data_IF_724264569609
#
_entry.id   IF_724264569609
#
_cell.length_a   1.000
_cell.length_b   1.000
_cell.length_c   1.000
_cell.angle_alpha   90.00
_cell.angle_beta   90.00
_cell.angle_gamma   90.00
#
_symmetry.space_group_name_H-M   'P 1'
#
loop_
_entity.id
_entity.type
_entity.pdbx_description
1 polymer ?
#
# COMPACT_ATOMS: atom_id res chain seq x y z
N UNK A 1 -15.82 -7.19 -22.89
CA UNK A 1 -15.00 -6.96 -24.00
C UNK A 1 -13.22 -6.51 -23.90
N UNK A 2 -12.67 -6.18 -23.05
CA UNK A 2 -11.21 -5.40 -22.86
C UNK A 2 -10.34 -6.47 -22.87
N UNK A 3 -10.35 -7.61 -22.30
CA UNK A 3 -9.76 -8.41 -22.43
C UNK A 3 -9.64 -9.39 -23.70
N UNK A 4 -9.98 -9.23 -24.33
CA UNK A 4 -9.44 -9.77 -26.13
C UNK A 4 -9.33 -8.88 -27.01
N UNK A 5 -9.90 -7.74 -27.22
CA UNK A 5 -9.01 -6.65 -27.57
C UNK A 5 -7.48 -5.60 -26.79
N UNK A 6 -6.74 -6.34 -26.11
CA UNK A 6 -5.54 -6.06 -25.65
C UNK A 6 -4.50 -6.94 -26.20
N UNK A 7 -5.01 -8.31 -26.66
CA UNK A 7 -3.98 -9.00 -26.75
C UNK A 7 -2.38 -8.67 -27.30
N UNK A 8 -2.68 -7.78 -28.21
CA UNK A 8 -1.58 -7.12 -29.14
C UNK A 8 -1.58 -6.15 -27.93
N UNK A 9 -1.49 -5.69 -26.61
CA UNK A 9 -1.10 -4.41 -26.10
C UNK A 9 0.11 -4.65 -25.11
N UNK A 10 1.36 -4.11 -25.22
CA UNK A 10 2.07 -4.54 -24.42
C UNK A 10 1.46 -3.35 -22.56
N UNK A 11 2.35 -4.51 -21.99
CA UNK A 11 1.64 -3.76 -20.02
C UNK A 11 1.28 -2.67 -20.23
N UNK A 12 2.38 -1.63 -20.55
CA UNK A 12 2.11 0.10 -19.91
C UNK A 12 1.45 0.56 -21.06
N UNK A 13 0.39 -0.20 -22.36
CA UNK A 13 -0.27 0.44 -23.18
C UNK A 13 -1.76 -0.16 -22.54
N UNK A 14 -1.88 -1.55 -21.52
CA UNK A 14 -3.05 -2.25 -21.08
C UNK A 14 -3.48 -1.08 -19.85
N UNK A 15 -2.15 -0.66 -19.43
CA UNK A 15 -2.24 0.38 -17.72
C UNK A 15 -3.05 1.42 -18.40
N UNK A 16 -2.53 2.48 -19.39
CA UNK A 16 -3.29 3.81 -20.49
C UNK A 16 -4.67 3.19 -20.51
N UNK A 17 -4.68 2.08 -20.83
CA UNK A 17 -6.67 1.89 -21.34
C UNK A 17 -7.04 1.68 -19.96
N UNK A 18 -7.32 1.01 -19.33
CA UNK A 18 -7.43 0.84 -18.08
C UNK A 18 -7.53 2.31 -17.21
N UNK A 19 -6.38 3.23 -17.27
CA UNK A 19 -6.59 4.76 -16.76
C UNK A 19 -7.59 5.05 -17.57
N UNK A 20 -7.72 5.38 -18.90
CA UNK A 20 -8.39 6.16 -19.48
C UNK A 20 -10.02 5.75 -19.74
N UNK A 21 -10.11 4.34 -19.12
CA UNK A 21 -11.33 4.15 -19.09
C UNK A 21 -12.24 4.37 -17.64
N UNK A 22 -11.26 4.33 -16.72
CA UNK A 22 -11.46 5.10 -15.72
C UNK A 22 -11.73 6.38 -15.17
N UNK A 23 -11.56 6.91 -16.19
CA UNK A 23 -11.87 8.55 -16.79
C UNK A 23 -13.20 8.83 -16.99
N UNK A 24 -13.47 7.81 -17.95
CA UNK A 24 -14.88 7.72 -18.57
C UNK A 24 -15.71 6.92 -17.30
N UNK A 25 -15.65 6.31 -16.61
CA UNK A 25 -16.32 5.53 -15.21
C UNK A 25 -16.46 6.98 -14.79
N UNK A 26 -15.08 7.75 -14.16
CA UNK A 26 -15.66 8.41 -13.29
C UNK A 26 -16.37 10.26 -13.39
N UNK A 27 -16.89 10.06 -15.13
CA UNK A 27 -18.14 11.16 -15.51
C UNK A 27 -19.26 10.27 -15.48
N UNK A 28 -19.61 9.20 -14.87
CA UNK A 28 -21.12 8.45 -14.71
C UNK A 28 -22.06 9.20 -13.91
N UNK A 29 -23.20 9.25 -13.47
CA UNK A 29 -24.18 10.43 -13.13
C UNK A 29 -23.98 10.23 -11.80
N UNK A 30 -24.01 9.13 -11.04
CA UNK A 30 -24.10 8.38 -9.93
C UNK A 30 -22.83 7.64 -9.44
N UNK A 31 -22.84 7.98 -7.87
CA UNK A 31 -21.64 7.28 -7.49
C UNK A 31 -21.86 5.79 -7.27
N UNK A 32 -23.17 5.32 -7.05
CA UNK A 32 -23.47 3.94 -7.64
C UNK A 32 -23.47 3.30 -8.82
N UNK A 33 -23.47 3.88 -9.63
CA UNK A 33 -23.09 3.71 -11.41
C UNK A 33 -21.71 3.51 -10.89
N UNK A 34 -20.87 4.57 -10.81
CA UNK A 34 -19.05 4.56 -10.97
C UNK A 34 -18.89 3.22 -10.73
N UNK A 35 -19.13 2.88 -8.96
CA UNK A 35 -18.95 2.02 -8.36
C UNK A 35 -19.33 0.65 -8.93
N UNK A 36 -20.41 0.09 -10.22
CA UNK A 36 -20.81 -0.72 -10.62
C UNK A 36 -20.26 -0.73 -11.77
N UNK A 37 -19.92 0.31 -12.63
CA UNK A 37 -18.87 0.04 -13.97
C UNK A 37 -17.63 -0.01 -13.53
N UNK A 38 -16.89 0.00 -12.56
CA UNK A 38 -15.50 0.09 -11.64
C UNK A 38 -15.28 -1.38 -11.44
N UNK A 39 -16.29 -2.07 -11.12
CA UNK A 39 -16.59 -3.49 -11.00
C UNK A 39 -16.11 -4.50 -11.90
N UNK A 40 -17.25 -3.79 -12.99
CA UNK A 40 -17.31 -4.57 -14.31
C UNK A 40 -16.03 -4.22 -15.14
N UNK A 41 -15.12 -2.98 -14.85
CA UNK A 41 -13.77 -2.60 -15.30
C UNK A 41 -13.11 -3.80 -14.96
N UNK A 42 -13.03 -4.02 -13.34
CA UNK A 42 -12.09 -4.98 -13.52
C UNK A 42 -11.91 -6.79 -13.26
N UNK A 43 -13.58 -6.91 -13.70
CA UNK A 43 -13.92 -8.13 -13.62
C UNK A 43 -13.03 -8.89 -14.04
N UNK A 44 -11.96 -9.29 -15.24
CA UNK A 44 -11.03 -9.86 -15.43
C UNK A 44 -9.99 -10.22 -14.52
N UNK A 45 -9.08 -9.28 -13.82
CA UNK A 45 -8.38 -9.23 -13.00
C UNK A 45 -9.02 -9.42 -11.60
N UNK A 46 -10.26 -8.91 -11.28
CA UNK A 46 -10.52 -9.85 -9.87
C UNK A 46 -10.72 -11.19 -9.91
N UNK A 47 -11.15 -11.99 -11.59
CA UNK A 47 -10.77 -13.34 -11.60
C UNK A 47 -9.74 -13.87 -11.27
N UNK A 48 -8.91 -13.57 -11.89
CA UNK A 48 -7.28 -14.27 -11.38
C UNK A 48 -6.99 -13.73 -10.55
N UNK A 49 -7.22 -12.20 -9.86
CA UNK A 49 -6.61 -12.17 -8.40
C UNK A 49 -7.43 -13.21 -7.73
N UNK A 50 -8.25 -13.58 -7.46
CA UNK A 50 -9.14 -14.82 -6.69
C UNK A 50 -8.40 -16.21 -7.11
N UNK A 51 -8.09 -16.59 -8.07
CA UNK A 51 -7.54 -17.69 -8.05
C UNK A 51 -6.02 -17.43 -7.48
N UNK A 52 -5.57 -16.50 -7.44
CA UNK A 52 -4.48 -16.11 -6.48
C UNK A 52 -4.12 -16.40 -5.40
N UNK A 53 -5.58 -15.24 -5.08
CA UNK A 53 -5.62 -15.87 -3.55
C UNK A 53 -5.80 -17.17 -2.89
N UNK A 54 -6.62 -17.85 -3.66
CA UNK A 54 -7.25 -19.30 -3.16
C UNK A 54 -5.83 -19.57 -3.18
N UNK A 55 -4.66 -20.00 -4.16
CA UNK A 55 -3.70 -20.74 -3.64
C UNK A 55 -2.68 -20.20 -2.58
N UNK A 56 -2.84 -19.04 -2.02
CA UNK A 56 -2.27 -17.98 -1.03
C UNK A 56 -3.15 -18.99 0.36
N UNK A 57 -4.02 -18.83 0.22
CA UNK A 57 -5.01 -19.05 2.06
C UNK A 57 -4.61 -20.72 1.71
N UNK A 58 -4.82 -21.64 0.37
CA UNK A 58 -4.87 -23.02 0.67
C UNK A 58 -3.03 -23.10 1.72
N UNK A 59 -1.97 -22.49 1.64
CA UNK A 59 -0.66 -22.58 1.78
C UNK A 59 0.19 -23.13 0.76
N UNK A 60 -0.07 -22.98 -0.51
CA UNK A 60 0.83 -22.99 -1.36
C UNK A 60 1.57 -22.55 -1.57
N UNK A 61 3.15 -23.01 -2.03
CA UNK A 61 3.83 -21.40 -2.21
C UNK A 61 4.40 -21.25 -3.66
N UNK A 62 3.11 -21.68 -4.44
CA UNK A 62 2.85 -21.13 -5.79
C UNK A 62 2.41 -19.43 -6.15
N UNK A 63 2.14 -19.25 -5.06
CA UNK A 63 1.93 -17.73 -4.81
C UNK A 63 3.09 -16.58 -5.14
N UNK A 64 4.29 -18.05 -5.22
CA UNK A 64 5.71 -16.94 -5.00
C UNK A 64 6.39 -17.33 -6.59
N UNK A 65 5.82 -17.82 -6.75
CA UNK A 65 6.58 -18.04 -8.57
C UNK A 65 6.55 -17.16 -9.39
N UNK A 66 7.83 -17.24 -10.32
CA UNK A 66 7.85 -15.99 -10.73
C UNK A 66 6.69 -15.43 -11.64
N UNK A 67 6.01 -16.36 -12.31
CA UNK A 67 4.47 -16.33 -13.52
C UNK A 67 3.55 -15.61 -12.43
N UNK A 68 3.46 -16.10 -11.21
CA UNK A 68 2.51 -15.48 -10.36
C UNK A 68 2.48 -13.92 -9.74
N UNK A 69 3.59 -13.81 -9.39
CA UNK A 69 4.17 -12.46 -8.87
C UNK A 69 4.30 -11.75 -10.10
N UNK A 70 4.52 -11.94 -11.36
CA UNK A 70 4.27 -11.21 -12.53
C UNK A 70 2.44 -10.86 -12.42
N UNK A 71 1.84 -11.87 -11.99
CA UNK A 71 0.62 -12.15 -12.53
C UNK A 71 0.16 -10.46 -11.26
N UNK A 72 0.50 -10.94 -10.06
CA UNK A 72 -0.13 -10.01 -9.01
C UNK A 72 0.77 -8.39 -9.18
N UNK A 73 1.48 -8.19 -9.78
CA UNK A 73 2.12 -7.19 -9.84
C UNK A 73 1.46 -6.10 -11.20
N UNK A 74 0.95 -6.95 -11.98
CA UNK A 74 0.09 -6.59 -13.05
C UNK A 74 -1.18 -6.19 -12.59
N UNK A 75 -2.20 -6.99 -12.16
CA UNK A 75 -3.31 -6.32 -11.06
C UNK A 75 -3.12 -5.18 -10.49
N UNK A 76 -2.62 -5.29 -9.64
CA UNK A 76 -2.05 -4.15 -8.62
C UNK A 76 -1.57 -2.71 -9.42
N UNK A 77 -1.23 -2.61 -10.66
CA UNK A 77 -0.75 -1.88 -11.50
C UNK A 77 -1.93 -1.08 -12.37
N UNK A 78 -3.07 -2.66 -12.34
CA UNK A 78 -4.06 -1.85 -12.95
C UNK A 78 -4.90 -1.19 -12.34
N UNK A 79 -5.08 -1.93 -10.86
CA UNK A 79 -5.74 -1.05 -9.76
C UNK A 79 -5.26 0.11 -9.13
N UNK A 80 -4.03 0.57 -9.93
CA UNK A 80 -3.31 1.64 -9.19
C UNK A 80 -4.23 2.53 -10.00
N UNK A 81 -4.14 2.63 -11.34
CA UNK A 81 -4.54 3.23 -12.71
C UNK A 81 -6.02 3.67 -12.44
N UNK A 82 -6.83 2.54 -12.07
CA UNK A 82 -8.07 2.43 -12.00
C UNK A 82 -8.81 3.06 -10.61
N UNK A 83 -7.73 3.37 -9.67
CA UNK A 83 -8.25 3.82 -8.65
C UNK A 83 -7.61 5.69 -8.54
N UNK A 84 -6.18 5.71 -9.37
CA UNK A 84 -6.07 7.50 -9.20
C UNK A 84 -7.05 7.57 -10.39
N UNK A 85 -8.17 7.67 -11.71
CA UNK A 85 -8.51 7.83 -12.50
C UNK A 85 -10.16 7.88 -11.95
N UNK A 86 -10.69 6.66 -11.61
CA UNK A 86 -12.44 7.08 -10.89
C UNK A 86 -12.43 7.67 -9.64
N UNK A 87 -11.41 7.88 -8.99
CA UNK A 87 -11.40 8.42 -7.91
C UNK A 87 -12.01 7.96 -6.58
N UNK A 88 -12.77 8.52 -5.52
CA UNK A 88 -13.35 8.12 -4.49
C UNK A 88 -14.54 7.03 -5.06
N UNK A 89 -14.93 6.64 -5.88
CA UNK A 89 -16.37 5.60 -5.75
C UNK A 89 -15.42 4.57 -6.09
N UNK A 90 -14.17 4.16 -6.13
CA UNK A 90 -13.09 3.46 -6.16
C UNK A 90 -13.36 2.41 -4.56
N UNK A 91 -13.30 3.08 -3.67
CA UNK A 91 -13.61 2.75 -2.39
C UNK A 91 -14.74 1.35 -2.22
N UNK A 92 -15.83 1.07 -3.21
CA UNK A 92 -16.10 -0.07 -2.89
C UNK A 92 -15.92 -0.96 -3.56
N UNK A 93 -14.94 -1.05 -4.65
CA UNK A 93 -14.37 -2.24 -4.91
C UNK A 93 -13.00 -2.32 -3.94
N UNK A 94 -12.03 -1.66 -3.53
CA UNK A 94 -11.46 -1.61 -2.78
C UNK A 94 -11.50 -2.48 -1.33
N UNK A 95 -12.66 -2.11 -0.38
CA UNK A 95 -13.21 -2.99 0.54
C UNK A 95 -13.82 -4.74 -0.12
N UNK A 96 -13.68 -4.62 -1.31
CA UNK A 96 -13.88 -5.90 -1.65
C UNK A 96 -12.74 -6.80 -1.65
N UNK A 97 -11.26 -6.30 -1.91
CA UNK A 97 -10.30 -7.10 -1.93
C UNK A 97 -9.22 -6.64 -0.53
N UNK A 98 -9.50 -5.46 0.12
CA UNK A 98 -8.60 -5.19 1.18
C UNK A 98 -8.30 -6.16 2.53
N UNK A 99 -8.80 -7.32 2.81
CA UNK A 99 -8.54 -8.26 3.23
C UNK A 99 -7.86 -8.90 2.37
N UNK A 100 -7.76 -9.12 1.36
CA UNK A 100 -6.43 -10.16 0.22
C UNK A 100 -5.36 -9.59 0.39
N UNK A 101 -5.58 -8.08 0.34
CA UNK A 101 -4.10 -7.70 0.00
C UNK A 101 -3.32 -7.66 1.39
N UNK A 102 -4.13 -7.59 2.58
CA UNK A 102 -3.11 -7.42 3.65
C UNK A 102 -3.10 -8.47 4.20
N UNK A 103 -3.28 -9.90 3.53
CA UNK A 103 -2.71 -11.21 3.87
C UNK A 103 -1.54 -11.85 3.02
N UNK A 104 -1.65 -11.10 1.61
CA UNK A 104 -0.94 -10.68 0.78
C UNK A 104 0.21 -10.21 1.34
N UNK A 105 0.08 -8.52 1.51
CA UNK A 105 1.55 -8.08 2.58
C UNK A 105 2.04 -9.22 3.49
N UNK A 106 1.26 -9.48 4.50
CA UNK A 106 1.80 -10.24 5.28
C UNK A 106 2.56 -11.32 5.25
N UNK A 107 1.86 -12.37 3.82
CA UNK A 107 2.71 -13.41 3.42
C UNK A 107 3.63 -12.74 2.85
N UNK A 108 4.56 -11.73 2.33
CA UNK A 108 5.28 -11.52 1.65
C UNK A 108 6.26 -11.01 2.62
N UNK A 109 5.83 -10.12 3.70
CA UNK A 109 6.83 -9.70 4.73
C UNK A 109 7.50 -10.59 5.52
N UNK A 110 6.87 -11.96 6.16
CA UNK A 110 7.09 -13.03 6.58
C UNK A 110 8.24 -13.93 5.44
N UNK A 111 8.13 -13.76 4.52
CA UNK A 111 8.88 -14.32 3.14
C UNK A 111 10.09 -13.86 3.11
N UNK A 112 10.02 -12.17 3.18
CA UNK A 112 11.27 -11.20 3.04
C UNK A 112 12.03 -11.43 4.00
N UNK A 113 11.86 -11.87 5.04
CA UNK A 113 12.38 -11.30 6.61
C UNK A 113 13.31 -13.01 6.91
N UNK A 114 11.75 -14.17 5.80
CA UNK A 114 12.62 -15.48 6.54
C UNK A 114 14.01 -15.31 5.43
N UNK A 115 13.72 -15.52 4.17
CA UNK A 115 14.78 -15.46 2.95
C UNK A 115 16.18 -14.73 3.34
N UNK A 116 15.78 -13.67 4.36
CA UNK A 116 17.00 -12.43 4.53
C UNK A 116 17.64 -12.79 5.65
N UNK A 117 16.69 -13.87 7.11
CA UNK A 117 17.87 -14.44 8.04
C UNK A 117 18.48 -15.50 7.66
N UNK A 118 18.20 -16.21 6.61
CA UNK A 118 18.69 -17.77 6.29
C UNK A 118 19.71 -17.57 4.91
N UNK A 119 19.87 -16.27 4.34
CA UNK A 119 20.51 -16.08 3.18
C UNK A 119 20.04 -16.80 2.08
N UNK A 120 18.90 -17.01 2.00
CA UNK A 120 18.31 -17.96 0.65
C UNK A 120 17.59 -17.31 0.41
N UNK A 121 17.75 -18.16 -1.33
CA UNK A 121 16.69 -17.02 -2.21
C UNK A 121 16.74 -15.70 -2.62
N UNK A 122 17.86 -15.12 -2.34
CA UNK A 122 17.93 -12.91 -2.35
C UNK A 122 17.22 -13.06 -3.71
N UNK A 123 17.15 -13.55 -4.94
CA UNK A 123 16.72 -13.24 -6.03
C UNK A 123 15.53 -12.98 -5.72
N UNK A 124 14.35 -13.78 -5.34
CA UNK A 124 12.66 -13.39 -4.60
C UNK A 124 12.28 -11.60 -3.70
N UNK A 125 13.49 -11.70 -2.96
CA UNK A 125 13.27 -10.30 -1.67
C UNK A 125 13.16 -9.23 -2.91
N UNK A 126 13.78 -8.71 -3.66
CA UNK A 126 13.30 -8.01 -4.28
C UNK A 126 11.82 -7.65 -5.18
N UNK A 127 11.76 -8.85 -6.37
CA UNK A 127 10.20 -8.67 -6.59
C UNK A 127 8.78 -8.60 -5.26
N UNK A 128 9.18 -9.42 -4.16
CA UNK A 128 8.24 -9.33 -2.87
C UNK A 128 8.42 -7.76 -2.55
N UNK A 129 9.30 -7.15 -2.27
CA UNK A 129 9.42 -6.14 -2.01
C UNK A 129 8.75 -4.90 -2.89
N UNK A 130 8.67 -5.29 -4.32
CA UNK A 130 7.87 -4.58 -5.60
C UNK A 130 6.79 -4.71 -4.77
N UNK A 131 5.89 -5.94 -4.71
CA UNK A 131 4.55 -5.93 -4.42
C UNK A 131 3.95 -5.64 -3.57
N UNK A 132 4.89 -5.47 -2.19
CA UNK A 132 4.51 -5.18 -0.89
C UNK A 132 4.07 -3.72 -0.73
N UNK A 133 4.95 -2.85 -1.81
CA UNK A 133 4.91 -1.75 -2.16
C UNK A 133 4.33 -1.33 -3.13
N UNK A 134 3.63 -1.95 -3.73
CA UNK A 134 2.16 -1.71 -4.76
C UNK A 134 0.96 -1.95 -3.91
N UNK A 135 0.66 -2.70 -3.06
CA UNK A 135 0.11 -2.45 -2.18
C UNK A 135 -0.04 -1.16 -1.72
N UNK A 136 0.94 -0.96 -0.26
CA UNK A 136 0.81 0.03 0.30
C UNK A 136 0.55 1.53 -0.61
N UNK A 137 0.86 1.32 -2.22
CA UNK A 137 0.45 2.68 -2.90
C UNK A 137 -0.44 2.70 -3.54
N UNK A 138 -1.37 1.42 -3.61
CA UNK A 138 -2.63 1.41 -3.68
C UNK A 138 -3.60 2.04 -3.04
N UNK A 139 -3.73 1.97 -1.91
CA UNK A 139 -4.03 2.07 -0.38
C UNK A 139 -3.74 3.26 -0.18
N UNK A 140 -2.58 3.66 -0.40
CA UNK A 140 -2.55 5.36 -0.08
C UNK A 140 -3.08 6.51 -0.84
N UNK A 141 -3.44 5.69 -2.55
CA UNK A 141 -4.05 6.37 -3.40
C UNK A 141 -5.56 6.46 -3.48
N UNK A 142 -6.15 5.51 -2.64
CA UNK A 142 -7.55 6.10 -2.21
C UNK A 142 -7.62 6.96 -0.77
N UNK A 143 -6.33 6.83 -0.24
CA UNK A 143 -6.35 7.76 1.25
C UNK A 143 -6.53 8.89 0.49
N UNK A 144 -5.44 9.61 -0.53
CA UNK A 144 -5.38 10.85 -1.02
C UNK A 144 -7.36 11.37 -1.54
N UNK A 145 -8.09 10.52 -2.26
CA UNK A 145 -8.90 10.66 -2.55
C UNK A 145 -10.02 10.57 -1.83
N UNK A 146 -9.69 10.24 -0.28
CA UNK A 146 -11.14 10.59 0.25
C UNK A 146 -11.34 11.37 1.35
N UNK A 147 -12.52 11.59 1.23
CA UNK A 147 -12.93 12.85 2.53
C UNK A 147 -13.89 12.32 3.65
N UNK A 148 -14.00 11.04 3.55
CA UNK A 148 -14.92 10.61 5.16
C UNK A 148 -13.99 9.53 5.35
N UNK A 149 -13.32 9.68 6.46
CA UNK A 149 -12.32 8.70 6.84
C UNK A 149 -12.69 8.11 8.24
N UNK A 150 -14.40 8.01 8.56
CA UNK A 150 -14.93 7.03 9.36
C UNK A 150 -14.93 5.73 9.33
N UNK A 151 -15.24 5.29 7.99
CA UNK A 151 -14.90 3.53 7.61
C UNK A 151 -13.83 3.30 7.05
N UNK A 152 -12.63 3.83 6.86
CA UNK A 152 -11.01 3.96 7.05
C UNK A 152 -10.73 3.47 8.12
N UNK A 153 -11.13 4.51 9.32
CA UNK A 153 -10.35 4.16 10.69
C UNK A 153 -11.56 2.75 11.58
N UNK A 154 -12.05 2.55 11.19
CA UNK A 154 -13.32 1.48 12.06
C UNK A 154 -12.12 0.05 11.02
N UNK A 155 -12.06 0.24 8.96
CA UNK A 155 -11.89 -1.09 8.84
C UNK A 155 -10.78 -1.31 8.50
N UNK A 156 -9.67 0.14 7.72
CA UNK A 156 -8.66 0.04 7.30
C UNK A 156 -7.77 0.46 7.93
N UNK A 157 -7.28 1.23 9.10
CA UNK A 157 -6.61 1.56 9.32
C UNK A 157 -5.80 0.88 10.78
N UNK A 158 -7.06 -0.17 11.64
CA UNK A 158 -6.47 -1.05 12.71
C UNK A 158 -5.35 -2.18 11.68
N UNK A 159 -5.82 -2.90 10.53
CA UNK A 159 -4.68 -3.80 9.78
C UNK A 159 -3.54 -2.99 9.25
N UNK A 160 -3.91 -1.62 9.30
CA UNK A 160 -2.64 -1.21 8.81
C UNK A 160 -1.14 -0.47 10.08
N UNK A 161 -1.77 -0.80 11.14
CA UNK A 161 -1.27 -0.48 12.61
C UNK A 161 -0.18 -1.51 12.54
N UNK A 162 -1.10 -2.88 12.15
CA UNK A 162 0.07 -4.30 12.16
C UNK A 162 1.34 -3.81 11.31
N UNK A 163 1.28 -3.28 10.31
CA UNK A 163 2.38 -2.88 9.38
C UNK A 163 3.05 -2.00 10.03
N UNK A 164 3.11 -1.37 11.17
CA UNK A 164 3.94 -0.35 12.03
C UNK A 164 4.89 -1.17 12.21
N UNK A 165 4.07 -2.31 13.22
CA UNK A 165 5.00 -3.11 14.16
C UNK A 165 6.09 -4.07 12.91
N UNK A 166 5.52 -4.90 12.10
CA UNK A 166 6.33 -5.54 10.92
C UNK A 166 7.33 -4.47 10.36
N UNK A 167 7.03 -3.16 10.30
CA UNK A 167 8.45 -1.87 10.04
C UNK A 167 9.43 -1.75 11.26
N UNK A 168 8.92 -1.70 12.06
CA UNK A 168 10.16 -1.25 13.72
C UNK A 168 10.77 -2.50 13.74
N UNK A 169 9.98 -4.34 13.85
CA UNK A 169 10.54 -5.52 13.82
C UNK A 169 11.42 -5.51 12.95
N UNK A 170 11.13 -5.47 11.51
CA UNK A 170 11.85 -5.92 10.47
C UNK A 170 13.55 -5.16 10.31
N UNK A 171 14.68 -6.10 10.17
CA UNK A 171 15.72 -5.36 9.93
C UNK A 171 15.27 -4.68 8.60
N UNK A 172 16.59 -3.20 8.69
CA UNK A 172 17.04 -2.43 7.49
C UNK A 172 16.50 -2.78 6.08
N UNK A 173 17.34 -3.84 5.54
CA UNK A 173 16.39 -4.29 4.01
C UNK A 173 15.76 -4.72 4.12
N UNK A 174 14.59 -5.40 4.98
CA UNK A 174 13.31 -5.90 4.89
C UNK A 174 12.48 -4.82 4.96
N UNK A 175 12.38 -3.50 5.68
CA UNK A 175 11.83 -2.28 5.81
C UNK A 175 11.39 -1.69 4.64
N UNK A 176 10.21 -0.62 4.28
CA UNK A 176 9.95 -0.26 3.13
C UNK A 176 9.71 0.98 3.48
N UNK A 177 10.29 1.74 2.68
CA UNK A 177 10.43 3.28 2.40
C UNK A 177 8.40 3.71 2.10
N UNK A 178 7.92 3.24 1.50
CA UNK A 178 6.13 3.29 1.10
C UNK A 178 5.37 3.46 2.97
N UNK A 179 5.95 2.45 3.82
CA UNK A 179 5.22 2.44 4.72
C UNK A 179 5.38 3.74 5.53
N UNK A 180 6.06 4.50 6.03
CA UNK A 180 6.39 6.07 6.19
C UNK A 180 5.93 7.04 4.82
N UNK A 181 5.45 6.80 3.74
CA UNK A 181 4.77 7.43 3.49
C UNK A 181 3.26 7.11 3.00
N UNK A 182 2.59 5.89 3.10
CA UNK A 182 1.35 5.81 3.51
C UNK A 182 0.71 6.77 4.59
N UNK A 183 1.67 6.35 5.99
CA UNK A 183 1.50 7.19 7.16
C UNK A 183 1.63 8.36 7.10
N UNK A 184 2.84 9.09 6.26
CA UNK A 184 2.47 10.46 5.99
C UNK A 184 1.31 11.49 5.11
N UNK A 185 0.81 10.16 4.55
CA UNK A 185 -0.63 10.43 3.51
C UNK A 185 -1.23 10.71 4.52
N UNK A 186 -1.90 9.67 5.24
CA UNK A 186 -2.45 9.61 6.50
C UNK A 186 -2.85 10.62 7.43
N UNK A 187 -1.64 11.15 8.03
CA UNK A 187 -1.74 12.09 8.96
C UNK A 187 -1.70 13.62 8.22
N UNK A 188 -1.22 13.50 6.94
CA UNK A 188 -1.84 14.90 6.13
C UNK A 188 -3.56 15.48 5.68
N UNK A 189 -4.29 13.94 5.69
CA UNK A 189 -5.70 13.83 5.69
C UNK A 189 -6.43 13.58 6.61
N UNK A 190 -6.31 13.44 8.20
CA UNK A 190 -6.94 13.17 9.27
C UNK A 190 -5.94 12.99 10.73
N UNK A 191 -4.70 13.83 10.41
CA UNK A 191 -3.80 14.25 11.68
C UNK A 191 -4.08 14.71 13.07
N UNK A 192 -5.38 15.08 12.96
CA UNK A 192 -5.93 15.26 13.89
C UNK A 192 -6.65 14.14 14.94
N UNK A 193 -7.13 13.26 14.11
CA UNK A 193 -7.36 12.12 14.69
C UNK A 193 -6.94 11.02 15.22
N UNK A 194 -5.41 11.72 14.21
CA UNK A 194 -4.23 10.24 14.81
C UNK A 194 -3.66 10.88 16.09
N UNK A 195 -4.12 11.76 16.58
CA UNK A 195 -3.27 12.20 18.26
C UNK A 195 -3.16 11.03 19.43
N UNK A 196 -3.92 10.28 19.83
CA UNK A 196 -3.21 9.09 20.05
C UNK A 196 -2.77 7.70 19.57
N UNK A 197 -2.60 7.86 18.15
CA UNK A 197 -1.92 6.88 17.87
C UNK A 197 -0.33 7.44 17.38
N UNK A 198 -0.59 8.79 17.71
CA UNK A 198 1.09 9.46 17.16
C UNK A 198 2.45 8.66 18.00
N UNK A 199 2.25 8.40 19.04
CA UNK A 199 3.76 7.75 19.62
C UNK A 199 3.51 6.60 19.22
N UNK A 200 2.72 5.50 18.34
CA UNK A 200 3.38 4.07 17.89
C UNK A 200 4.23 4.69 16.49
N UNK A 201 3.25 5.37 15.67
CA UNK A 201 4.39 6.16 14.84
C UNK A 201 5.64 6.63 15.22
N UNK A 202 5.52 7.25 16.04
CA UNK A 202 6.99 7.70 16.65
C UNK A 202 7.85 6.62 16.89
N UNK A 203 7.42 5.52 17.37
CA UNK A 203 7.89 4.48 18.18
C UNK A 203 8.84 3.72 17.01
N UNK A 204 7.39 2.99 15.93
CA UNK A 204 7.37 2.28 15.40
C UNK A 204 7.96 2.33 13.63
N UNK A 205 7.80 3.57 13.41
CA UNK A 205 8.28 4.58 11.87
C UNK A 205 9.53 5.21 11.99
N UNK A 206 9.37 6.26 13.05
CA UNK A 206 10.27 7.37 13.18
C UNK A 206 11.64 6.85 13.87
N UNK A 207 11.54 6.19 14.83
CA UNK A 207 13.17 5.50 15.56
C UNK A 207 13.62 4.77 14.71
N UNK A 208 13.31 3.65 14.28
CA UNK A 208 13.69 3.11 13.34
C UNK A 208 14.11 3.46 12.42
N UNK A 209 13.35 4.13 11.76
CA UNK A 209 14.14 4.95 10.06
C UNK A 209 15.32 5.53 10.84
N UNK A 210 15.45 6.56 11.69
CA UNK A 210 15.77 7.44 11.63
C UNK A 210 17.85 6.93 12.81
N UNK A 211 17.36 5.38 13.18
CA UNK A 211 18.83 4.94 13.73
C UNK A 211 19.69 4.49 12.26
N UNK A 212 18.68 4.48 11.39
CA UNK A 212 19.61 3.97 9.53
C UNK A 212 19.76 5.11 9.00
N UNK A 213 19.43 5.78 8.66
CA UNK A 213 19.56 7.39 7.70
C UNK A 213 20.26 8.45 8.29
N UNK A 214 20.71 8.19 10.22
CA UNK A 214 21.63 9.15 10.54
C UNK A 214 23.02 8.49 10.41
N UNK A 215 23.51 7.68 10.37
CA UNK A 215 24.87 6.83 10.89
C UNK A 215 25.58 7.08 9.21
N UNK A 216 25.31 7.34 8.17
CA UNK A 216 25.68 8.31 6.78
C UNK A 216 24.92 8.31 5.93
N UNK A 217 25.25 9.16 5.08
CA UNK A 217 24.41 10.13 4.11
C UNK A 217 24.33 9.31 2.87
N UNK A 218 24.90 8.29 2.88
CA UNK A 218 24.41 7.42 1.57
C UNK A 218 23.62 5.91 1.30
N UNK A 219 23.78 5.35 2.69
CA UNK A 219 23.30 4.29 2.77
C UNK A 219 21.84 4.63 3.19
N UNK A 220 20.80 3.44 2.44
CA UNK A 220 19.54 3.72 1.98
C UNK A 220 18.62 5.30 1.97
N UNK A 221 19.29 5.86 0.88
CA UNK A 221 18.86 7.53 -0.09
C UNK A 221 17.09 7.45 0.28
N UNK A 222 16.62 6.11 -0.62
CA UNK A 222 15.51 5.89 -0.33
C UNK A 222 14.46 6.52 0.71
N UNK A 223 14.81 6.29 1.92
CA UNK A 223 13.98 6.15 3.46
C UNK A 223 13.72 7.85 3.42
N UNK A 224 14.68 8.71 2.85
CA UNK A 224 14.98 10.40 3.99
C UNK A 224 13.61 11.35 3.07
N UNK A 225 13.48 11.15 2.07
CA UNK A 225 11.78 11.69 1.49
C UNK A 225 10.60 11.51 2.17
N UNK A 226 10.62 10.48 2.29
CA UNK A 226 9.01 9.50 3.04
C UNK A 226 9.87 10.06 4.34
N UNK A 227 10.88 9.97 5.33
CA UNK A 227 10.76 9.90 6.15
C UNK A 227 11.00 11.67 6.76
N UNK A 228 11.04 12.34 5.99
CA UNK A 228 11.43 13.94 6.24
C UNK A 228 9.43 14.18 5.53
N UNK A 229 8.83 13.42 4.81
CA UNK A 229 7.36 13.82 4.46
C UNK A 229 6.39 13.59 5.75
N UNK A 230 6.89 12.39 6.41
CA UNK A 230 6.11 11.84 7.57
C UNK A 230 6.39 13.08 8.91
N UNK A 231 7.57 13.04 8.89
CA UNK A 231 8.13 14.33 9.95
C UNK A 231 7.42 15.98 9.69
N UNK A 232 6.90 16.15 8.93
CA UNK A 232 6.36 17.50 8.53
C UNK A 232 5.07 17.33 8.49
N UNK A 233 4.16 16.01 7.81
CA UNK A 233 3.12 15.73 7.99
C UNK A 233 2.85 15.78 9.89
N UNK A 234 3.49 14.96 10.78
CA UNK A 234 3.20 15.28 12.06
C UNK A 234 3.08 16.45 12.57
N UNK A 235 4.16 17.56 11.97
CA UNK A 235 4.34 18.81 12.90
C UNK A 235 3.20 19.90 12.37
N UNK A 236 2.44 19.09 11.21
CA UNK A 236 1.74 20.44 9.89
C UNK A 236 -0.01 19.83 10.64
N UNK A 237 -0.13 18.74 10.81
CA UNK A 237 -1.42 18.16 10.91
C UNK A 237 -1.59 17.35 12.26
N UNK A 238 -0.88 16.84 13.24
CA UNK A 238 -0.88 16.28 14.63
C UNK A 238 -0.40 17.36 15.61
N UNK A 239 0.16 18.33 15.23
CA UNK A 239 0.62 19.56 16.31
C UNK A 239 0.10 19.01 18.24
N UNK A 240 -1.05 19.21 18.16
CA UNK A 240 -1.55 18.68 19.32
C UNK A 240 -0.87 17.20 20.40
N UNK A 241 -0.59 16.04 18.94
CA UNK A 241 -0.23 14.80 19.65
C UNK A 241 1.28 15.26 19.88
N UNK A 242 1.92 16.14 19.04
CA UNK A 242 3.20 16.02 19.73
C UNK A 242 3.54 16.85 20.77
N UNK A 243 3.01 17.77 21.09
CA UNK A 243 3.10 18.05 23.09
C UNK A 243 2.75 17.17 23.87
N UNK A 244 2.08 16.21 23.48
CA UNK A 244 1.55 15.09 24.75
C UNK A 244 2.61 14.00 24.59
N UNK A 245 3.69 14.11 23.88
CA UNK A 245 5.30 12.94 23.48
C UNK A 245 6.00 13.45 24.67
N UNK A 246 6.34 12.54 25.62
CA UNK A 246 7.64 12.61 26.23
C UNK A 246 9.49 12.97 25.60
N UNK A 247 9.40 13.89 26.58
CA UNK A 247 10.35 14.40 26.09
C UNK A 247 11.81 13.74 25.68
N UNK A 248 11.82 12.58 25.58
CA UNK A 248 12.81 11.58 25.44
C UNK A 248 12.34 10.98 23.76
N UNK A 249 11.23 11.50 23.21
CA UNK A 249 10.88 11.33 21.97
C UNK A 249 11.46 12.56 20.71
N UNK A 250 12.17 13.66 21.51
CA UNK A 250 12.68 14.87 20.73
C UNK A 250 14.35 14.76 20.86
N UNK A 251 14.68 13.52 21.11
CA UNK A 251 16.40 13.60 21.72
C UNK A 251 16.56 13.02 20.33
#
# INVERSE_FOLDING_TARGET
MLPQNCKDLENHQIYMVYEGIGYMVSTAMTPMEQSALTTELLKYTNSDWKQIIALSTAGSMDFLMPTTIRSIDHILKINQRVAQSVGQPYLSYLQMIFDDLIHLYKGYSNNISTNLANNNNTQIIKPLKMLRRDILKLVQIYIEKESNFTFFNENFLPPLQEMVNDYSTSEPNARDPETLMLFATVLKKEGTQLVSYLPNIMNGLCQPTLSVISSDFTTFPEFREPFFKLVQNIINHCTQGLLNLEPQMFQ
#
